data_IF_658026119747
#
_entry.id   IF_658026119747
#
_cell.length_a   1.000
_cell.length_b   1.000
_cell.length_c   1.000
_cell.angle_alpha   90.00
_cell.angle_beta   90.00
_cell.angle_gamma   90.00
#
_symmetry.space_group_name_H-M   'P 1'
#
loop_
_entity.id
_entity.type
_entity.pdbx_description
1 polymer ?
#
# COMPACT_ATOMS: atom_id res chain seq x y z
N UNK A 1 47.23 -20.19 -4.83
CA UNK A 1 45.86 -20.55 -5.59
C UNK A 1 44.45 -19.83 -5.46
N UNK A 2 44.82 -18.40 -4.71
CA UNK A 2 43.94 -17.38 -4.69
C UNK A 2 43.21 -16.53 -5.76
N UNK A 3 44.09 -16.43 -6.74
CA UNK A 3 44.11 -15.54 -7.93
C UNK A 3 42.45 -15.57 -8.84
N UNK A 4 42.83 -17.09 -9.15
CA UNK A 4 41.43 -17.72 -10.30
C UNK A 4 40.08 -17.82 -9.74
N UNK A 5 39.61 -17.27 -8.35
CA UNK A 5 38.25 -17.45 -7.56
C UNK A 5 37.71 -16.06 -8.36
N UNK A 6 38.74 -14.65 -8.15
CA UNK A 6 38.06 -13.75 -8.26
C UNK A 6 37.27 -13.28 -9.77
N UNK A 7 38.37 -13.69 -10.69
CA UNK A 7 37.39 -13.63 -12.61
C UNK A 7 36.15 -14.77 -12.73
N UNK A 8 35.90 -15.64 -11.82
CA UNK A 8 35.12 -17.11 -11.95
C UNK A 8 33.88 -16.29 -11.09
N UNK A 9 34.26 -15.21 -10.04
CA UNK A 9 32.85 -15.29 -9.28
C UNK A 9 32.37 -13.63 -10.02
N UNK A 10 33.27 -13.05 -10.62
CA UNK A 10 33.02 -11.89 -11.13
C UNK A 10 31.97 -12.12 -12.54
N UNK A 11 32.71 -13.16 -12.91
CA UNK A 11 31.52 -13.74 -14.42
C UNK A 11 30.61 -14.41 -14.14
N UNK A 12 30.28 -15.20 -13.07
CA UNK A 12 29.02 -15.92 -11.92
C UNK A 12 28.24 -14.46 -11.81
N UNK A 13 28.37 -13.85 -11.22
CA UNK A 13 27.55 -12.34 -10.73
C UNK A 13 27.40 -11.55 -12.19
N UNK A 14 28.42 -11.51 -12.79
CA UNK A 14 27.53 -10.71 -14.56
C UNK A 14 26.78 -11.50 -15.05
N UNK A 15 26.87 -12.98 -15.16
CA UNK A 15 25.63 -13.96 -15.45
C UNK A 15 24.72 -13.82 -14.98
N UNK A 16 24.70 -14.22 -13.43
CA UNK A 16 23.51 -13.66 -12.58
C UNK A 16 22.40 -12.19 -13.36
N UNK A 17 23.49 -11.73 -13.12
CA UNK A 17 22.72 -10.05 -13.57
C UNK A 17 22.18 -9.40 -14.43
N UNK A 18 22.78 -10.32 -15.60
CA UNK A 18 22.20 -10.47 -16.97
C UNK A 18 20.38 -10.75 -16.60
N UNK A 19 20.68 -12.39 -16.50
CA UNK A 19 19.71 -13.30 -16.58
C UNK A 19 18.56 -12.22 -15.06
N UNK A 20 19.15 -12.12 -14.15
CA UNK A 20 17.99 -11.30 -13.42
C UNK A 20 17.66 -9.64 -14.11
N UNK A 21 18.44 -9.10 -14.73
CA UNK A 21 17.80 -7.96 -15.68
C UNK A 21 16.73 -8.79 -16.86
N UNK A 22 17.05 -9.90 -17.43
CA UNK A 22 15.96 -10.19 -18.44
C UNK A 22 14.43 -10.69 -17.86
N UNK A 23 14.44 -11.39 -16.29
CA UNK A 23 13.48 -11.04 -15.25
C UNK A 23 12.88 -9.89 -14.79
N UNK A 24 13.34 -8.73 -14.87
CA UNK A 24 13.10 -7.88 -14.34
C UNK A 24 12.43 -6.81 -15.59
N UNK A 25 13.22 -7.04 -16.50
CA UNK A 25 11.77 -6.29 -17.94
C UNK A 25 10.51 -7.34 -17.86
N UNK A 26 10.72 -9.11 -17.62
CA UNK A 26 9.94 -9.23 -17.68
C UNK A 26 8.62 -8.90 -17.21
N UNK A 27 9.14 -8.86 -15.42
CA UNK A 27 8.19 -8.43 -14.60
C UNK A 27 7.69 -7.50 -14.76
N UNK A 28 8.47 -6.24 -15.34
CA UNK A 28 8.43 -5.10 -15.52
C UNK A 28 7.52 -4.52 -16.94
N UNK A 29 7.61 -5.32 -17.80
CA UNK A 29 6.70 -4.83 -18.89
C UNK A 29 6.24 -5.77 -19.50
N UNK A 30 5.58 -7.05 -18.92
CA UNK A 30 4.54 -8.21 -19.28
C UNK A 30 3.36 -8.07 -18.33
N UNK A 31 2.20 -8.15 -18.80
CA UNK A 31 1.71 -8.55 -20.64
C UNK A 31 2.01 -7.20 -21.08
N UNK A 32 2.40 -7.38 -22.41
CA UNK A 32 2.57 -6.43 -23.32
C UNK A 32 0.99 -5.80 -23.67
N UNK A 33 0.97 -4.61 -24.19
CA UNK A 33 -0.07 -3.44 -24.10
C UNK A 33 -1.10 -3.88 -25.79
N UNK A 34 -1.35 -5.41 -25.87
CA UNK A 34 -1.35 -5.87 -27.52
C UNK A 34 -3.06 -6.02 -27.28
N UNK A 35 -3.45 -5.88 -26.60
CA UNK A 35 -5.25 -6.14 -26.99
C UNK A 35 -6.00 -5.01 -26.72
N UNK A 36 -7.05 -5.22 -27.16
CA UNK A 36 -8.33 -4.49 -27.29
C UNK A 36 -8.85 -3.96 -25.48
N UNK A 37 -8.31 -3.48 -24.55
CA UNK A 37 -8.93 -3.68 -23.06
C UNK A 37 -10.04 -1.75 -23.96
N UNK A 38 -10.78 -1.84 -23.03
CA UNK A 38 -11.67 -0.12 -23.29
C UNK A 38 -10.41 0.83 -22.78
N UNK A 39 -10.24 1.86 -24.20
CA UNK A 39 -9.31 2.48 -24.52
C UNK A 39 -9.83 3.80 -23.19
N UNK A 40 -8.94 3.77 -22.13
CA UNK A 40 -9.04 5.08 -21.17
C UNK A 40 -8.98 6.47 -21.96
N UNK A 41 -8.48 7.56 -21.49
CA UNK A 41 -8.32 8.38 -21.75
C UNK A 41 -6.72 9.43 -22.20
N UNK A 42 -6.40 8.16 -22.24
CA UNK A 42 -4.76 8.77 -22.27
C UNK A 42 -3.95 7.77 -20.66
N UNK A 43 -2.77 8.31 -20.86
CA UNK A 43 -2.02 8.02 -19.70
C UNK A 43 -2.16 8.29 -18.42
N UNK A 44 -1.92 7.33 -17.16
CA UNK A 44 -2.56 7.68 -16.03
C UNK A 44 -1.00 7.63 -15.26
N UNK A 45 -1.30 8.60 -13.89
CA UNK A 45 0.35 8.98 -12.57
C UNK A 45 -0.59 9.07 -11.64
N UNK A 46 -0.25 8.61 -10.44
CA UNK A 46 0.19 9.32 -9.17
C UNK A 46 1.37 9.63 -8.71
N UNK A 47 1.52 11.01 -8.46
CA UNK A 47 2.23 11.47 -8.31
C UNK A 47 2.38 12.05 -6.63
N UNK A 48 1.49 11.31 -5.64
CA UNK A 48 0.99 12.03 -4.43
C UNK A 48 1.83 10.64 -3.65
N UNK A 49 2.83 11.06 -2.54
CA UNK A 49 3.44 10.35 -2.08
C UNK A 49 2.64 9.85 -1.18
N UNK A 50 2.46 8.92 -0.72
CA UNK A 50 2.27 8.64 0.54
C UNK A 50 3.19 8.14 1.27
N UNK A 51 2.58 7.34 2.71
CA UNK A 51 3.25 6.85 3.74
C UNK A 51 3.70 5.13 2.70
N UNK A 52 4.80 4.81 3.12
CA UNK A 52 5.62 3.42 2.62
C UNK A 52 4.88 2.54 3.51
N UNK A 53 4.21 1.02 2.81
CA UNK A 53 3.84 0.22 3.74
C UNK A 53 4.69 -0.95 2.93
N UNK A 54 5.82 -1.30 3.46
CA UNK A 54 6.76 -2.86 2.71
C UNK A 54 6.04 -4.02 2.93
N UNK A 55 5.05 -4.03 4.08
CA UNK A 55 4.04 -5.38 4.52
C UNK A 55 2.96 -5.00 3.64
N UNK A 56 2.46 -3.92 3.20
CA UNK A 56 1.84 -4.06 2.28
C UNK A 56 0.75 -5.32 1.52
N UNK A 57 0.19 -4.77 0.76
CA UNK A 57 -0.46 -6.13 -0.47
C UNK A 57 1.18 -6.79 -1.55
N UNK A 58 0.57 -7.93 -2.04
CA UNK A 58 1.10 -8.20 -3.02
C UNK A 58 2.25 -7.62 -3.79
N UNK A 59 1.45 -6.65 -3.82
CA UNK A 59 1.36 -5.35 -5.44
C UNK A 59 3.04 -4.77 -4.68
N UNK A 60 2.56 -3.96 -3.46
CA UNK A 60 3.59 -3.71 -3.00
C UNK A 60 4.80 -4.41 -2.66
N UNK A 61 4.64 -5.32 -1.86
CA UNK A 61 5.94 -6.27 -1.67
C UNK A 61 6.82 -6.54 -3.11
N UNK A 62 6.01 -6.90 -3.98
CA UNK A 62 6.65 -7.40 -5.40
C UNK A 62 7.70 -6.48 -6.00
N UNK A 63 7.47 -4.74 -5.94
CA UNK A 63 8.03 -3.60 -6.31
C UNK A 63 9.36 -3.92 -5.37
N UNK A 64 9.54 -3.53 -3.83
CA UNK A 64 10.45 -3.87 -3.21
C UNK A 64 11.11 -5.34 -3.63
N UNK A 65 10.89 -6.21 -3.47
CA UNK A 65 11.61 -7.73 -3.55
C UNK A 65 11.88 -7.70 -4.76
N UNK A 66 11.44 -6.97 -6.27
CA UNK A 66 11.92 -6.90 -7.96
C UNK A 66 13.71 -6.24 -8.09
N UNK A 67 13.93 -4.99 -7.14
CA UNK A 67 15.23 -4.50 -7.13
C UNK A 67 15.86 -5.10 -6.16
N UNK A 68 15.87 -5.51 -5.00
CA UNK A 68 16.49 -6.31 -3.83
C UNK A 68 17.70 -7.04 -4.73
N UNK A 69 17.79 -7.93 -5.87
CA UNK A 69 18.62 -8.40 -6.78
C UNK A 69 19.80 -7.42 -7.59
N UNK A 70 18.98 -6.22 -7.71
CA UNK A 70 19.57 -4.93 -8.59
C UNK A 70 20.71 -4.32 -7.28
N UNK A 71 20.68 -3.85 -6.19
CA UNK A 71 21.28 -3.61 -5.38
C UNK A 71 22.34 -4.68 -4.57
N UNK A 72 21.99 -6.24 -4.85
CA UNK A 72 22.80 -6.95 -4.54
C UNK A 72 23.87 -7.40 -5.53
N UNK A 73 23.43 -7.44 -6.71
CA UNK A 73 24.12 -7.75 -7.86
C UNK A 73 25.35 -6.81 -8.45
N UNK A 74 24.31 -5.62 -8.62
CA UNK A 74 25.51 -4.21 -9.22
C UNK A 74 26.98 -4.07 -8.67
N UNK A 75 26.93 -3.94 -7.72
CA UNK A 75 28.67 -3.91 -6.81
C UNK A 75 29.51 -4.88 -7.08
N UNK A 76 29.08 -6.42 -7.20
CA UNK A 76 29.83 -7.16 -7.86
C UNK A 76 30.48 -7.43 -9.67
N UNK A 77 29.06 -6.32 -10.40
CA UNK A 77 29.63 -6.34 -11.73
C UNK A 77 30.48 -5.01 -12.24
N UNK A 78 30.29 -4.15 -11.48
CA UNK A 78 30.82 -2.75 -11.77
C UNK A 78 31.67 -2.57 -10.92
N UNK A 79 32.88 -1.39 -11.08
CA UNK A 79 33.66 -1.08 -9.86
C UNK A 79 33.41 0.89 -9.67
N UNK A 80 32.09 0.84 -9.56
CA UNK A 80 31.51 2.07 -9.31
C UNK A 80 31.95 2.37 -7.77
N UNK A 81 31.40 3.96 -7.74
CA UNK A 81 31.63 4.46 -6.02
C UNK A 81 30.04 4.31 -5.37
N UNK A 82 30.08 4.15 -4.55
CA UNK A 82 28.91 4.17 -3.52
C UNK A 82 27.87 4.64 -3.60
N UNK A 83 28.16 5.95 -4.17
CA UNK A 83 26.97 6.99 -4.67
C UNK A 83 26.63 6.93 -5.87
N UNK A 84 27.89 6.12 -6.95
CA UNK A 84 26.88 5.82 -7.95
C UNK A 84 26.28 4.65 -8.31
N UNK A 85 25.83 4.02 -7.28
CA UNK A 85 25.55 2.67 -6.97
C UNK A 85 24.07 2.96 -6.40
N UNK A 86 23.89 4.21 -5.04
CA UNK A 86 22.81 4.22 -5.08
C UNK A 86 22.08 5.53 -5.59
N UNK A 87 22.66 5.85 -6.38
CA UNK A 87 22.04 6.86 -7.73
C UNK A 87 21.57 6.26 -8.83
N UNK A 88 22.22 4.39 -8.65
CA UNK A 88 22.05 3.70 -9.69
C UNK A 88 20.53 3.05 -9.20
N UNK A 89 20.41 2.74 -8.17
CA UNK A 89 19.25 2.51 -7.64
C UNK A 89 17.48 3.37 -7.40
N UNK A 90 18.22 4.58 -7.66
CA UNK A 90 17.27 5.46 -7.79
C UNK A 90 16.74 5.56 -9.48
N UNK A 91 18.07 5.61 -10.52
CA UNK A 91 17.88 5.96 -11.81
C UNK A 91 16.84 4.78 -12.59
N UNK A 92 17.40 3.49 -11.98
CA UNK A 92 16.23 1.95 -12.89
C UNK A 92 15.12 2.06 -12.28
N UNK A 93 14.65 2.25 -10.93
CA UNK A 93 13.58 3.00 -10.95
C UNK A 93 12.49 3.71 -11.56
N UNK A 94 12.71 5.13 -11.15
CA UNK A 94 12.76 6.22 -12.65
C UNK A 94 12.88 5.58 -13.73
N UNK A 95 13.67 5.23 -14.72
CA UNK A 95 13.67 4.63 -15.81
C UNK A 95 12.64 3.38 -16.61
N UNK A 96 12.31 2.59 -15.44
CA UNK A 96 11.29 1.82 -15.50
C UNK A 96 9.83 2.24 -15.27
N UNK A 97 9.48 3.61 -14.50
CA UNK A 97 8.40 3.74 -14.32
C UNK A 97 7.99 5.25 -15.75
N UNK A 98 9.17 5.41 -16.22
CA UNK A 98 9.31 6.69 -16.91
C UNK A 98 8.89 5.69 -18.55
N UNK A 99 9.34 4.31 -18.77
CA UNK A 99 9.26 3.95 -19.69
C UNK A 99 7.89 3.51 -19.69
N UNK A 100 7.33 3.05 -18.82
CA UNK A 100 6.19 2.72 -18.69
C UNK A 100 5.03 3.77 -18.98
N UNK A 101 5.01 4.95 -18.65
CA UNK A 101 4.67 6.20 -18.81
C UNK A 101 4.30 6.65 -20.30
N UNK A 102 5.69 6.12 -20.78
CA UNK A 102 5.79 6.62 -22.21
C UNK A 102 5.39 5.46 -23.02
N UNK A 103 5.61 4.31 -23.22
CA UNK A 103 4.32 3.02 -23.30
C UNK A 103 3.09 3.73 -23.33
N UNK A 104 2.03 3.84 -22.42
CA UNK A 104 1.08 4.58 -22.19
C UNK A 104 0.81 4.97 -22.87
N UNK A 105 1.21 6.15 -22.77
CA UNK A 105 1.57 7.60 -23.57
C UNK A 105 1.57 7.43 -25.32
N UNK A 106 2.56 6.19 -25.50
CA UNK A 106 2.34 5.86 -26.94
C UNK A 106 1.58 4.69 -27.67
N UNK A 107 0.10 4.55 -26.81
CA UNK A 107 -0.67 3.62 -27.08
C UNK A 107 -2.02 3.86 -26.75
N UNK A 108 -1.85 5.53 -26.03
CA UNK A 108 -2.70 5.79 -26.01
C UNK A 108 -3.67 5.86 -25.36
N UNK A 109 -3.85 5.00 -24.38
CA UNK A 109 -4.62 4.41 -23.04
C UNK A 109 -3.19 3.93 -21.83
N UNK A 110 -4.10 4.21 -20.29
CA UNK A 110 -2.67 3.89 -19.06
C UNK A 110 -3.08 1.80 -19.16
N UNK A 111 -1.53 1.45 -19.93
CA UNK A 111 -1.09 0.05 -19.77
C UNK A 111 -0.47 0.04 -18.28
N UNK A 112 -0.21 0.73 -17.98
CA UNK A 112 0.82 1.13 -16.46
C UNK A 112 0.77 3.02 -16.09
N UNK A 113 0.28 2.96 -15.01
CA UNK A 113 0.54 4.41 -14.54
C UNK A 113 2.09 4.12 -13.62
N UNK A 114 2.07 5.51 -13.50
CA UNK A 114 3.36 5.99 -13.24
C UNK A 114 3.09 6.42 -11.82
N UNK A 115 3.88 5.50 -10.95
CA UNK A 115 3.63 5.88 -9.17
C UNK A 115 4.71 6.42 -9.01
N UNK A 116 4.50 7.59 -8.28
CA UNK A 116 6.03 8.07 -7.43
C UNK A 116 6.07 6.55 -5.83
N UNK A 117 4.97 6.14 -5.41
CA UNK A 117 5.26 5.62 -4.43
C UNK A 117 5.92 3.62 -4.71
N UNK A 118 6.08 3.32 -5.90
CA UNK A 118 6.47 2.22 -6.50
C UNK A 118 7.69 2.55 -6.88
N UNK A 119 8.18 3.94 -7.34
CA UNK A 119 9.76 4.35 -7.80
C UNK A 119 9.96 3.83 -6.01
N UNK A 120 9.78 4.85 -5.37
CA UNK A 120 10.02 4.77 -4.01
C UNK A 120 10.50 3.29 -3.27
N UNK A 121 9.31 2.51 -3.21
CA UNK A 121 9.50 0.86 -3.10
C UNK A 121 10.40 0.33 -3.40
N UNK A 122 10.86 0.16 -4.81
CA UNK A 122 11.64 0.29 -5.95
C UNK A 122 12.97 0.54 -5.52
N UNK A 123 13.12 1.74 -4.85
CA UNK A 123 14.48 2.00 -4.63
C UNK A 123 15.07 2.06 -3.16
N UNK A 124 13.73 1.81 -2.24
CA UNK A 124 14.06 0.97 -0.87
C UNK A 124 14.67 -0.53 -0.88
N UNK A 125 13.94 -1.45 -2.01
CA UNK A 125 14.55 -2.38 -2.28
C UNK A 125 16.02 -2.86 -3.05
N UNK A 126 16.17 -1.63 -3.71
CA UNK A 126 17.56 -1.72 -4.01
C UNK A 126 19.02 -0.91 -3.09
N UNK A 127 18.10 -0.50 -2.46
CA UNK A 127 19.25 -0.08 -0.91
C UNK A 127 19.49 -0.97 -0.81
N UNK A 128 18.05 -1.86 0.08
CA UNK A 128 18.63 -3.07 0.71
C UNK A 128 19.54 -4.17 0.24
N UNK A 129 19.26 -4.76 -1.37
CA UNK A 129 20.71 -5.14 -1.69
C UNK A 129 21.62 -4.49 -1.85
N UNK A 130 22.25 -3.09 -1.57
CA UNK A 130 23.05 -2.82 -1.73
C UNK A 130 23.82 -3.01 -0.31
N UNK A 131 22.70 -2.75 0.85
CA UNK A 131 23.28 -2.67 2.21
C UNK A 131 23.37 -4.12 2.62
N UNK A 132 22.87 -5.24 2.28
CA UNK A 132 22.94 -6.85 2.61
C UNK A 132 24.41 -7.09 1.99
N UNK A 133 24.93 -6.89 0.25
CA UNK A 133 26.45 -6.73 -0.33
C UNK A 133 27.78 -6.02 0.96
N UNK A 134 27.17 -4.59 1.26
CA UNK A 134 28.29 -3.88 2.02
C UNK A 134 28.60 -4.93 3.25
N UNK A 135 27.49 -4.85 3.95
CA UNK A 135 27.75 -5.87 5.54
C UNK A 135 28.15 -6.83 4.84
N UNK A 136 28.37 -8.22 3.88
CA UNK A 136 28.95 -9.45 3.42
C UNK A 136 30.41 -9.14 3.22
N UNK A 137 30.58 -7.66 2.44
CA UNK A 137 31.73 -7.18 1.78
C UNK A 137 32.69 -6.63 3.74
N UNK A 138 32.10 -5.95 4.19
CA UNK A 138 32.63 -5.36 5.92
C UNK A 138 32.80 -6.44 6.52
N UNK A 139 32.15 -7.79 6.70
CA UNK A 139 32.62 -8.91 7.05
C UNK A 139 34.14 -9.91 6.86
N UNK A 140 33.71 -9.57 5.70
CA UNK A 140 34.75 -10.24 4.64
C UNK A 140 36.10 -9.67 4.58
N UNK A 141 36.13 -8.26 3.58
CA UNK A 141 37.01 -7.32 4.22
C UNK A 141 37.38 -6.47 5.07
N UNK A 142 36.84 -6.58 6.25
CA UNK A 142 37.12 -5.32 7.04
C UNK A 142 37.91 -4.25 6.62
N UNK A 143 37.01 -3.20 6.06
CA UNK A 143 38.05 -2.28 5.54
C UNK A 143 37.99 -0.82 6.33
N UNK A 144 39.07 -0.53 6.46
CA UNK A 144 39.00 1.11 7.00
C UNK A 144 37.95 2.16 6.88
N UNK A 145 37.40 3.02 7.90
CA UNK A 145 36.34 3.66 7.80
C UNK A 145 36.72 4.66 6.53
N UNK A 146 35.82 5.01 5.60
CA UNK A 146 35.63 5.71 4.90
C UNK A 146 35.44 7.12 5.66
N UNK A 147 35.64 8.25 4.66
CA UNK A 147 36.18 9.92 4.72
C UNK A 147 34.64 10.33 5.03
N UNK A 148 34.18 11.22 6.05
CA UNK A 148 32.59 11.75 6.53
C UNK A 148 31.68 12.17 5.43
N UNK A 149 32.66 12.49 4.01
CA UNK A 149 31.48 13.27 2.97
C UNK A 149 31.33 11.42 2.08
N UNK A 150 31.79 11.14 2.04
CA UNK A 150 31.33 9.52 1.67
C UNK A 150 30.14 8.15 2.67
N UNK A 151 29.98 9.33 3.87
CA UNK A 151 28.74 8.70 4.61
C UNK A 151 27.82 9.43 4.54
N UNK A 152 27.24 10.57 3.86
CA UNK A 152 26.62 11.28 3.56
C UNK A 152 25.55 10.69 2.73
N UNK A 153 25.77 9.98 1.41
CA UNK A 153 24.38 8.97 0.87
C UNK A 153 24.15 7.86 1.13
N UNK A 154 24.93 7.04 2.21
CA UNK A 154 25.07 6.00 3.49
C UNK A 154 24.31 6.28 4.04
N UNK A 155 24.24 7.17 4.65
CA UNK A 155 23.10 7.71 5.84
C UNK A 155 21.80 8.15 5.59
N UNK A 156 21.74 8.82 4.12
CA UNK A 156 20.82 9.19 3.68
C UNK A 156 19.84 7.89 2.89
N UNK A 157 20.58 6.53 2.30
CA UNK A 157 19.88 5.66 2.23
C UNK A 157 19.52 4.53 3.56
N UNK A 158 19.93 4.47 4.47
CA UNK A 158 20.33 4.24 5.85
C UNK A 158 18.67 4.95 6.44
N UNK A 159 18.43 6.47 6.36
CA UNK A 159 17.41 7.13 7.11
C UNK A 159 16.16 6.99 6.21
N UNK A 160 16.19 6.78 4.89
CA UNK A 160 15.32 6.57 3.72
C UNK A 160 15.04 5.02 4.04
N UNK A 161 15.32 3.83 4.43
CA UNK A 161 14.91 2.45 4.54
C UNK A 161 14.43 2.72 5.84
N UNK A 162 15.35 3.21 7.16
CA UNK A 162 14.55 2.97 8.87
C UNK A 162 13.47 4.20 8.43
N UNK A 163 13.41 5.10 7.71
CA UNK A 163 11.85 5.76 7.88
C UNK A 163 10.74 5.00 7.29
N UNK A 164 10.83 3.76 6.06
CA UNK A 164 10.23 3.28 5.52
C UNK A 164 9.78 2.07 6.26
N UNK A 165 10.99 1.43 6.93
CA UNK A 165 10.42 0.55 8.18
C UNK A 165 9.52 0.90 9.44
N UNK A 166 9.89 2.14 9.67
CA UNK A 166 9.40 2.88 10.63
C UNK A 166 8.38 2.70 10.30
N UNK A 167 7.38 3.84 9.18
CA UNK A 167 5.97 4.11 8.70
C UNK A 167 5.30 2.57 8.62
N UNK A 168 6.00 1.90 7.82
CA UNK A 168 5.26 0.55 7.76
C UNK A 168 4.66 -0.77 9.16
N UNK A 169 5.64 -0.37 10.19
CA UNK A 169 5.37 -0.80 11.50
C UNK A 169 4.56 -0.11 12.01
N UNK A 170 4.55 1.16 11.71
CA UNK A 170 3.55 2.21 12.98
C UNK A 170 1.87 2.50 11.90
N UNK A 171 1.82 1.99 10.71
CA UNK A 171 0.93 1.56 9.86
C UNK A 171 -0.32 1.08 10.45
N UNK A 172 -1.66 1.53 11.28
CA UNK A 172 -2.72 0.61 11.60
C UNK A 172 -3.02 -0.40 10.51
N UNK A 173 -3.18 -1.52 10.97
CA UNK A 173 -3.56 -2.49 9.82
C UNK A 173 -5.00 -1.85 8.77
N UNK A 174 -4.65 -2.23 7.84
CA UNK A 174 -5.92 -1.93 7.09
C UNK A 174 -7.62 -2.49 7.49
N UNK A 175 -8.41 -1.15 7.62
CA UNK A 175 -9.69 -1.26 7.85
C UNK A 175 -9.86 -2.73 7.37
N UNK A 176 -10.56 -3.56 8.45
CA UNK A 176 -10.80 -5.56 7.51
C UNK A 176 -12.20 -4.80 6.41
N UNK A 177 -12.01 -5.09 5.32
CA UNK A 177 -13.16 -5.00 4.76
C UNK A 177 -14.38 -5.91 5.00
N UNK A 178 -15.32 -5.43 5.69
CA UNK A 178 -16.07 -6.02 6.37
C UNK A 178 -17.08 -6.55 5.56
N UNK A 179 -18.37 -7.35 5.06
CA UNK A 179 -19.21 -7.94 3.54
C UNK A 179 -20.20 -7.62 4.91
N UNK A 180 -20.26 -7.37 6.33
CA UNK A 180 -21.59 -7.61 6.66
C UNK A 180 -23.56 -7.57 6.27
N UNK A 181 -23.53 -7.27 4.85
CA UNK A 181 -24.27 -6.49 4.18
C UNK A 181 -24.78 -7.50 3.05
N UNK A 182 -23.34 -8.12 2.64
CA UNK A 182 -23.93 -9.47 1.59
C UNK A 182 -24.15 -10.62 2.24
N UNK A 183 -24.22 -10.90 3.40
CA UNK A 183 -24.34 -11.87 4.24
C UNK A 183 -26.28 -12.05 4.35
N UNK A 184 -26.38 -12.91 4.72
CA UNK A 184 -27.96 -13.05 5.53
C UNK A 184 -27.86 -12.47 7.00
N UNK A 185 -29.22 -11.88 7.87
CA UNK A 185 -28.93 -11.60 8.72
C UNK A 185 -28.45 -12.89 10.24
N UNK A 186 -27.25 -12.80 11.15
CA UNK A 186 -27.39 -13.75 11.96
C UNK A 186 -28.68 -13.80 12.98
N UNK A 187 -29.07 -12.06 13.05
CA UNK A 187 -29.91 -12.51 14.39
C UNK A 187 -31.47 -11.29 13.22
N UNK A 188 -32.11 -10.69 14.67
CA UNK A 188 -33.06 -10.13 14.23
C UNK A 188 -32.87 -8.47 13.89
N UNK A 189 -33.50 -8.31 12.61
CA UNK A 189 -33.18 -7.05 12.22
C UNK A 189 -34.18 -5.81 12.83
N UNK A 190 -32.83 -5.13 13.34
CA UNK A 190 -33.37 -3.90 14.09
C UNK A 190 -33.71 -2.72 12.95
N UNK A 191 -35.08 -2.41 13.19
CA UNK A 191 -35.75 -1.30 12.67
C UNK A 191 -35.02 0.22 13.59
N UNK A 192 -35.23 1.45 12.53
CA UNK A 192 -34.69 2.50 12.70
C UNK A 192 -35.40 3.55 12.89
N UNK A 193 -35.59 4.85 13.42
CA UNK A 193 -35.97 5.94 12.46
C UNK A 193 -35.76 6.07 11.13
N UNK A 194 -36.72 6.97 10.55
CA UNK A 194 -36.49 7.68 8.99
C UNK A 194 -36.77 6.11 7.84
N UNK A 195 -37.13 5.05 8.86
CA UNK A 195 -37.01 3.73 7.37
C UNK A 195 -35.85 2.82 7.44
N UNK A 196 -34.56 3.13 8.39
CA UNK A 196 -33.60 2.76 8.27
C UNK A 196 -33.36 1.13 8.94
N UNK A 197 -32.37 0.27 8.80
CA UNK A 197 -32.96 -0.64 9.37
C UNK A 197 -31.35 -1.56 9.50
N UNK A 198 -31.23 -2.07 10.47
CA UNK A 198 -29.85 -2.48 11.28
C UNK A 198 -29.79 -4.37 11.31
N UNK A 199 -28.71 -4.75 11.39
CA UNK A 199 -28.29 -5.93 11.32
C UNK A 199 -27.47 -6.77 11.59
N UNK A 200 -26.61 -7.95 12.09
CA UNK A 200 -25.09 -7.95 12.17
C UNK A 200 -24.65 -9.13 11.17
N UNK A 201 -23.83 -9.04 10.78
CA UNK A 201 -23.01 -10.61 9.93
C UNK A 201 -22.98 -11.52 10.89
N UNK A 202 -22.61 -12.91 10.92
CA UNK A 202 -22.16 -14.14 11.38
C UNK A 202 -20.75 -13.44 12.62
N UNK A 203 -19.84 -13.03 11.72
CA UNK A 203 -18.89 -12.51 12.97
C UNK A 203 -18.89 -11.26 13.91
N UNK A 204 -20.09 -10.74 14.16
CA UNK A 204 -20.42 -9.88 14.48
C UNK A 204 -20.34 -8.44 14.37
N UNK A 205 -19.77 -8.35 12.42
CA UNK A 205 -20.25 -7.04 12.18
C UNK A 205 -21.55 -6.45 12.28
N UNK A 206 -21.54 -5.53 11.49
CA UNK A 206 -22.87 -4.44 11.54
C UNK A 206 -23.13 -4.15 9.51
N UNK A 207 -24.30 -4.56 9.41
CA UNK A 207 -24.80 -3.95 8.13
C UNK A 207 -26.05 -2.85 8.56
N UNK A 208 -25.51 -1.30 8.01
CA UNK A 208 -26.69 -0.71 8.03
C UNK A 208 -27.56 -0.32 6.63
N UNK A 209 -28.57 -0.50 6.49
CA UNK A 209 -29.28 0.12 5.41
C UNK A 209 -30.57 0.84 4.97
N UNK A 210 -30.32 1.99 4.35
CA UNK A 210 -31.36 3.07 4.67
C UNK A 210 -32.55 2.60 4.04
N UNK A 211 -33.24 3.59 3.60
CA UNK A 211 -34.79 3.15 3.40
C UNK A 211 -35.03 2.97 1.79
N UNK A 212 -34.51 4.07 1.17
CA UNK A 212 -34.15 4.70 -0.21
C UNK A 212 -33.06 3.78 -1.31
N UNK A 213 -32.56 2.42 -0.53
CA UNK A 213 -31.09 1.94 -1.26
C UNK A 213 -30.15 2.26 -0.62
N UNK A 214 -28.63 1.47 -0.33
CA UNK A 214 -27.84 2.15 0.10
C UNK A 214 -27.53 1.65 1.28
N UNK A 215 -26.35 1.00 1.24
CA UNK A 215 -25.60 0.13 2.57
C UNK A 215 -24.59 0.52 2.91
N UNK A 216 -23.94 0.27 4.44
CA UNK A 216 -22.87 0.19 5.11
C UNK A 216 -22.84 -0.75 5.89
N UNK A 217 -21.09 -1.44 5.64
CA UNK A 217 -20.85 -2.60 6.22
C UNK A 217 -19.55 -1.80 7.38
N UNK A 218 -19.51 -2.62 8.84
CA UNK A 218 -18.78 -1.72 9.37
C UNK A 218 -18.38 -2.99 10.32
N UNK A 219 -17.27 -2.70 11.32
CA UNK A 219 -16.58 -4.14 11.82
C UNK A 219 -17.33 -4.15 13.39
N UNK A 220 -17.14 -5.11 13.83
CA UNK A 220 -17.92 -5.50 14.99
C UNK A 220 -17.62 -4.37 16.08
N UNK A 221 -15.82 -4.23 16.02
CA UNK A 221 -15.27 -3.35 16.96
C UNK A 221 -14.99 -1.57 16.63
N UNK A 222 -15.54 -1.49 15.46
CA UNK A 222 -15.98 -0.14 14.85
C UNK A 222 -15.78 0.78 15.92
N UNK A 223 -15.18 2.15 15.35
CA UNK A 223 -15.34 3.49 16.04
C UNK A 223 -16.84 4.23 16.08
N UNK A 224 -17.17 4.57 17.11
CA UNK A 224 -18.52 4.59 17.08
C UNK A 224 -18.41 6.08 16.43
N UNK A 225 -19.61 6.70 15.65
CA UNK A 225 -19.41 7.59 14.65
C UNK A 225 -20.63 7.51 13.94
N UNK A 226 -20.90 8.68 12.80
CA UNK A 226 -21.74 8.50 12.15
C UNK A 226 -20.85 7.67 10.68
N UNK A 227 -21.89 6.73 10.15
CA UNK A 227 -21.43 5.70 9.08
C UNK A 227 -21.97 6.06 7.48
N UNK A 228 -23.45 6.76 7.23
CA UNK A 228 -23.44 7.18 6.53
C UNK A 228 -25.04 8.49 6.62
N UNK A 229 -25.42 8.85 5.05
CA UNK A 229 -26.13 9.88 5.26
C UNK A 229 -27.44 9.01 4.00
N UNK A 230 -28.68 9.76 3.77
CA UNK A 230 -29.15 9.32 2.59
C UNK A 230 -30.73 10.49 2.90
N UNK A 231 -31.14 10.59 1.68
CA UNK A 231 -32.10 11.74 1.59
C UNK A 231 -33.66 10.99 1.45
N UNK A 232 -34.70 11.62 2.12
CA UNK A 232 -35.82 11.21 2.03
C UNK A 232 -36.94 12.13 2.23
N UNK A 233 -37.79 12.54 1.62
CA UNK A 233 -39.18 13.52 1.36
C UNK A 233 -39.11 14.47 2.46
N UNK A 234 -38.95 13.71 3.45
CA UNK A 234 -38.88 14.36 5.33
C UNK A 234 -37.59 15.34 5.57
N UNK A 235 -36.57 14.77 5.14
CA UNK A 235 -35.14 15.63 5.40
C UNK A 235 -33.96 14.47 5.10
N UNK A 236 -32.90 15.44 5.64
CA UNK A 236 -31.88 14.35 5.60
C UNK A 236 -31.94 13.48 6.97
N UNK A 237 -31.45 11.96 6.71
CA UNK A 237 -31.36 11.18 7.88
C UNK A 237 -29.74 10.73 7.70
N UNK A 238 -29.52 10.65 8.99
CA UNK A 238 -27.94 9.90 9.75
C UNK A 238 -28.01 8.62 9.94
N UNK A 239 -27.41 8.17 9.46
CA UNK A 239 -27.37 6.59 10.43
C UNK A 239 -25.66 6.53 11.17
N UNK A 240 -25.32 6.13 12.18
CA UNK A 240 -23.90 5.83 12.67
C UNK A 240 -24.22 4.72 13.68
N UNK A 241 -23.21 4.31 14.36
CA UNK A 241 -23.16 3.26 15.57
C UNK A 241 -22.50 3.99 17.23
N UNK A 242 -22.57 3.35 17.94
CA UNK A 242 -22.34 3.85 19.08
C UNK A 242 -21.80 2.43 20.22
N UNK A 243 -20.91 2.81 21.49
CA UNK A 243 -20.85 2.03 22.11
C UNK A 243 -21.94 2.25 23.31
N UNK A 244 -21.81 1.01 24.11
CA UNK A 244 -22.46 1.19 25.45
C UNK A 244 -22.11 2.38 26.60
N UNK A 245 -22.72 3.13 26.92
CA UNK A 245 -22.54 4.34 27.29
C UNK A 245 -22.13 5.49 26.53
N UNK A 246 -21.94 5.55 25.41
CA UNK A 246 -21.91 6.78 24.56
C UNK A 246 -23.42 7.68 24.60
N UNK A 247 -23.55 8.72 24.52
CA UNK A 247 -24.40 9.89 24.61
C UNK A 247 -24.14 10.46 23.25
N UNK A 248 -25.17 10.41 21.90
CA UNK A 248 -25.42 10.43 20.58
C UNK A 248 -26.25 11.69 20.68
N UNK A 249 -25.84 12.79 20.20
CA UNK A 249 -26.95 13.95 19.62
C UNK A 249 -27.46 14.55 18.30
N UNK A 250 -28.71 14.94 18.20
CA UNK A 250 -28.85 15.60 17.09
C UNK A 250 -28.01 16.92 16.75
N UNK A 251 -25.93 16.92 16.39
CA UNK A 251 -25.48 17.60 15.91
C UNK A 251 -25.47 18.80 17.15
N UNK A 252 -24.86 19.54 17.54
CA UNK A 252 -23.75 20.25 18.73
C UNK A 252 -25.47 21.03 19.38
N UNK A 253 -25.31 20.29 20.50
CA UNK A 253 -26.56 21.04 21.55
C UNK A 253 -27.60 20.37 20.71
N UNK A 254 -28.30 19.45 20.04
CA UNK A 254 -29.42 18.77 19.85
C UNK A 254 -29.93 17.49 20.85
N UNK A 255 -31.27 17.45 20.60
CA UNK A 255 -31.78 16.04 21.38
C UNK A 255 -30.94 15.17 21.03
N UNK A 256 -30.96 14.33 22.53
CA UNK A 256 -30.10 12.81 22.54
C UNK A 256 -30.81 11.81 22.15
N UNK A 257 -30.72 10.97 20.46
CA UNK A 257 -30.61 10.15 19.85
C UNK A 257 -30.64 8.92 20.52
N UNK A 258 -32.11 8.32 20.13
CA UNK A 258 -31.91 6.57 21.35
C UNK A 258 -31.16 6.08 20.52
N UNK A 259 -30.33 4.83 21.10
CA UNK A 259 -29.77 4.06 20.79
C UNK A 259 -30.66 2.97 20.86
N UNK A 260 -30.35 2.15 19.76
CA UNK A 260 -31.07 0.97 19.93
C UNK A 260 -29.76 -0.29 19.54
N UNK A 261 -30.34 -1.60 19.77
CA UNK A 261 -29.15 -2.79 19.93
C UNK A 261 -29.42 -3.65 18.61
N UNK A 262 -28.28 -4.16 18.39
CA UNK A 262 -28.09 -4.67 17.41
C UNK A 262 -27.82 -6.76 17.67
N UNK A 263 -29.21 -7.30 17.54
CA UNK A 263 -29.12 -8.92 17.65
C UNK A 263 -27.29 -9.47 17.06
N UNK A 264 -26.63 -9.79 18.00
CA UNK A 264 -25.52 -10.39 17.50
C UNK A 264 -24.26 -9.50 17.23
N UNK A 265 -24.73 -8.31 17.84
CA UNK A 265 -24.01 -7.03 17.88
C UNK A 265 -22.95 -6.90 18.74
N UNK A 266 -22.09 -6.30 19.61
CA UNK A 266 -21.86 -5.80 20.81
C UNK A 266 -22.40 -4.32 20.71
N UNK A 267 -22.14 -3.43 19.63
CA UNK A 267 -22.24 -2.46 19.15
C UNK A 267 -23.93 -1.92 19.22
N UNK A 268 -24.08 -0.26 19.61
CA UNK A 268 -25.52 0.05 19.17
C UNK A 268 -25.66 0.99 17.75
N UNK A 269 -27.12 1.16 17.14
CA UNK A 269 -27.32 1.91 16.26
C UNK A 269 -28.25 3.06 16.68
N UNK A 270 -27.63 3.81 15.39
CA UNK A 270 -28.70 5.15 15.94
C UNK A 270 -29.23 5.83 14.74
N UNK A 271 -30.11 6.38 14.49
CA UNK A 271 -31.09 7.22 13.31
C UNK A 271 -31.16 8.55 14.00
N UNK A 272 -30.44 9.40 12.97
CA UNK A 272 -31.47 11.27 13.41
C UNK A 272 -31.48 11.53 12.11
N UNK A 273 -32.48 12.65 11.69
CA UNK A 273 -32.61 13.57 11.06
C UNK A 273 -32.06 14.71 11.47
N UNK A 274 -30.90 15.54 10.39
CA UNK A 274 -30.31 16.38 10.32
C UNK A 274 -31.27 17.90 9.51
#
# INVERSE_FOLDING_TARGET
MTDQRAPALRRAATVAFVLYLVVLAGAAFLPLPIGQMERGTGPAYDLALRRPDLLGGWETQRNVLMTIPFGLLLPLVVRWRYEALVLACVAVTLLIETVQLVVSAAVGWAWRAFDVNDLLLNTVGGLLGLALTALVLAVVRRPALPPVRRLVPAGAAVALVAWAVLATVTTPPPREVVYACDEPPAGAVTSLPGGASAYAGRDGSLCLRAAGGGTASLPADGVAGPAMTYERSDGTWELGTAQRGDVVTAGRGGEVVELHAVDGSGALVWSVRR
#
